data_IF_986247762476
#
_entry.id   IF_986247762476
#
_cell.length_a   1.000
_cell.length_b   1.000
_cell.length_c   1.000
_cell.angle_alpha   90.00
_cell.angle_beta   90.00
_cell.angle_gamma   90.00
#
_symmetry.space_group_name_H-M   'P 1'
#
loop_
_entity.id
_entity.type
_entity.pdbx_description
1 polymer ?
#
# COMPACT_ATOMS: atom_id res chain seq x y z
N UNK A 1 14.08 -11.42 -3.41
CA UNK A 1 13.26 -12.07 -4.20
C UNK A 1 12.96 -10.37 -4.84
N UNK A 2 12.82 -9.89 -5.70
CA UNK A 2 12.54 -8.70 -6.32
C UNK A 2 10.45 -8.26 -6.79
N UNK A 3 10.23 -6.98 -6.65
CA UNK A 3 8.71 -6.86 -6.65
C UNK A 3 8.99 -6.62 -8.38
N UNK A 4 8.01 -6.73 -8.98
CA UNK A 4 8.29 -6.75 -10.71
C UNK A 4 7.29 -6.16 -11.66
N UNK A 5 5.82 -5.86 -10.41
CA UNK A 5 4.54 -6.14 -11.22
C UNK A 5 3.38 -5.34 -10.21
N UNK A 6 2.52 -4.75 -10.54
CA UNK A 6 1.48 -4.54 -10.51
C UNK A 6 0.63 -5.36 -9.40
N UNK A 7 0.74 -6.62 -10.26
CA UNK A 7 0.52 -7.91 -9.53
C UNK A 7 0.76 -8.48 -8.56
N UNK A 8 2.08 -8.46 -8.19
CA UNK A 8 2.68 -8.79 -6.88
C UNK A 8 2.20 -7.53 -5.57
N UNK A 9 1.96 -6.64 -6.17
CA UNK A 9 1.15 -5.41 -5.27
C UNK A 9 0.36 -5.91 -4.91
N UNK A 10 -0.98 -6.29 -5.51
CA UNK A 10 -2.22 -6.55 -5.71
C UNK A 10 -2.45 -7.76 -4.77
N UNK A 11 -1.23 -8.74 -4.93
CA UNK A 11 -1.11 -9.93 -3.55
C UNK A 11 -0.59 -9.62 -2.14
N UNK A 12 0.03 -8.65 -2.47
CA UNK A 12 0.90 -7.87 -0.98
C UNK A 12 -0.31 -7.16 -0.28
N UNK A 13 -1.02 -6.53 -0.72
CA UNK A 13 -2.59 -5.47 -0.76
C UNK A 13 -3.45 -6.50 0.05
N UNK A 14 -3.69 -7.18 -0.80
CA UNK A 14 -4.35 -8.70 -0.09
C UNK A 14 -3.90 -9.24 1.16
N UNK A 15 -3.10 -9.49 1.50
CA UNK A 15 -2.19 -10.34 2.23
C UNK A 15 -1.84 -9.91 3.70
N UNK A 16 -1.70 -8.05 3.47
CA UNK A 16 -1.81 -7.15 4.53
C UNK A 16 -3.07 -6.78 5.12
N UNK A 17 -3.88 -6.75 3.89
CA UNK A 17 -5.16 -6.23 4.92
C UNK A 17 -5.98 -7.97 5.32
N UNK A 18 -5.41 -8.69 5.11
CA UNK A 18 -5.70 -9.84 5.89
C UNK A 18 -4.93 -10.28 7.06
N UNK A 19 -3.58 -9.99 7.23
CA UNK A 19 -2.93 -9.96 8.61
C UNK A 19 -3.64 -9.12 9.31
N UNK A 20 -3.80 -7.68 8.73
CA UNK A 20 -4.24 -6.78 9.53
C UNK A 20 -5.41 -6.77 10.82
N UNK A 21 -6.37 -7.21 9.98
CA UNK A 21 -7.68 -8.34 10.59
C UNK A 21 -8.01 -8.92 11.41
N UNK A 22 -6.51 -9.64 11.19
CA UNK A 22 -6.29 -11.00 11.99
C UNK A 22 -5.65 -10.30 13.77
N UNK A 23 -6.89 -10.87 14.60
CA UNK A 23 -6.51 -10.26 15.43
C UNK A 23 -6.33 -8.90 16.30
N UNK A 24 -6.81 -8.21 17.56
CA UNK A 24 -6.84 -7.43 18.78
C UNK A 24 -5.00 -6.81 18.36
N UNK A 25 -4.33 -6.80 17.43
CA UNK A 25 -3.20 -6.69 17.18
C UNK A 25 -2.49 -5.27 18.08
N UNK A 26 -3.82 -4.46 18.94
CA UNK A 26 -3.37 -3.42 20.21
C UNK A 26 -3.58 -4.65 21.38
N UNK A 27 -2.94 -5.17 22.43
CA UNK A 27 -2.88 -5.24 23.73
C UNK A 27 -3.36 -3.89 24.56
N UNK A 28 -3.60 -3.05 23.92
CA UNK A 28 -4.36 -2.11 24.58
C UNK A 28 -6.05 -1.87 25.42
N UNK A 29 -5.39 -1.88 26.90
CA UNK A 29 -6.60 -2.19 28.09
C UNK A 29 -7.78 -1.50 27.75
N UNK A 30 -7.56 -0.08 26.63
CA UNK A 30 -8.58 1.08 26.57
C UNK A 30 -9.45 1.05 25.00
N UNK A 31 -9.00 -0.02 24.18
CA UNK A 31 -9.44 -0.31 22.90
C UNK A 31 -10.53 -1.37 23.10
N UNK A 32 -10.96 -2.22 23.95
CA UNK A 32 -11.86 -3.45 23.96
C UNK A 32 -13.70 -2.46 23.61
N UNK A 33 -13.67 -2.47 22.38
CA UNK A 33 -15.26 -2.45 21.89
C UNK A 33 -15.24 -2.31 20.35
N UNK A 34 -14.52 -1.94 19.35
CA UNK A 34 -14.67 -1.67 18.17
C UNK A 34 -13.89 -3.22 17.33
N UNK A 35 -14.59 -3.66 16.45
CA UNK A 35 -14.19 -4.44 15.63
C UNK A 35 -13.66 -3.83 13.94
N UNK A 36 -12.39 -3.39 14.80
CA UNK A 36 -11.79 -2.36 13.56
C UNK A 36 -11.58 -3.06 12.43
N UNK A 37 -12.17 -2.52 11.37
CA UNK A 37 -12.40 -4.01 9.72
C UNK A 37 -11.57 -2.86 8.81
N UNK A 38 -9.89 -3.88 8.65
CA UNK A 38 -9.23 -2.94 7.31
C UNK A 38 -10.09 -3.26 6.52
N UNK A 39 -10.46 -2.78 5.42
CA UNK A 39 -10.93 -2.66 4.49
C UNK A 39 -10.84 -2.90 3.23
N UNK A 40 -9.79 -1.57 3.11
CA UNK A 40 -8.92 -1.84 2.05
C UNK A 40 -7.45 -1.14 2.15
N UNK A 41 -6.17 -1.93 1.20
CA UNK A 41 -4.86 -1.50 1.79
C UNK A 41 -4.53 -1.54 0.01
N UNK A 42 -3.54 -0.11 -0.43
CA UNK A 42 -3.06 -0.22 -1.59
C UNK A 42 -1.91 0.44 -1.14
N UNK A 43 -1.16 -0.86 -2.12
CA UNK A 43 0.32 -0.62 -2.25
C UNK A 43 0.89 0.25 -3.54
N UNK A 44 1.94 0.88 -2.89
CA UNK A 44 2.72 1.24 -4.58
C UNK A 44 4.38 1.02 -4.58
N UNK A 45 5.17 0.21 -5.34
CA UNK A 45 6.05 -0.05 -5.17
C UNK A 45 7.16 1.25 -6.22
N UNK A 46 8.27 1.99 -6.06
CA UNK A 46 8.95 3.13 -6.71
C UNK A 46 10.14 1.90 -7.26
N UNK A 47 10.24 1.49 -8.74
CA UNK A 47 11.18 0.65 -8.79
C UNK A 47 12.53 0.86 -8.78
N UNK A 48 13.04 2.87 -9.28
CA UNK A 48 14.26 3.11 -8.98
C UNK A 48 14.68 3.62 -7.85
N UNK A 49 13.79 4.01 -7.10
CA UNK A 49 13.56 4.03 -5.91
C UNK A 49 14.13 3.16 -4.57
N UNK A 50 13.39 1.95 -4.97
CA UNK A 50 13.57 0.28 -4.35
C UNK A 50 12.21 0.92 -2.71
N UNK A 51 11.68 1.67 -3.04
CA UNK A 51 10.24 2.03 -2.23
C UNK A 51 9.29 1.66 -1.89
N UNK A 52 8.49 0.97 -1.32
CA UNK A 52 6.62 0.76 -0.96
C UNK A 52 6.00 1.45 0.00
N UNK A 53 4.90 2.39 -0.68
CA UNK A 53 4.31 2.91 0.31
C UNK A 53 2.51 2.05 0.22
N UNK A 54 2.03 2.26 1.28
CA UNK A 54 0.88 1.56 1.70
C UNK A 54 -0.35 2.72 2.33
N UNK A 55 -1.23 2.40 1.63
CA UNK A 55 -2.07 3.54 1.63
C UNK A 55 -3.52 2.43 2.30
N UNK A 56 -4.37 2.59 3.26
CA UNK A 56 -5.57 2.06 3.72
C UNK A 56 -6.89 3.04 3.23
N UNK A 57 -7.82 3.02 4.04
CA UNK A 57 -8.89 3.77 4.18
C UNK A 57 -8.91 4.71 5.60
N UNK A 58 -9.18 5.98 5.69
CA UNK A 58 -9.32 6.95 6.42
C UNK A 58 -9.00 5.98 7.68
N UNK A 59 -8.10 6.05 8.63
CA UNK A 59 -7.98 5.95 10.33
C UNK A 59 -7.76 4.33 10.04
N UNK A 60 -7.97 3.77 8.96
CA UNK A 60 -7.22 2.02 9.09
C UNK A 60 -5.72 1.98 9.19
N UNK A 61 -4.49 3.00 9.06
CA UNK A 61 -3.37 3.25 8.72
C UNK A 61 -2.41 2.37 10.30
N UNK A 62 -3.36 2.71 11.05
CA UNK A 62 -2.38 2.49 12.38
C UNK A 62 -2.96 0.72 12.65
N UNK A 63 -3.76 0.35 11.99
CA UNK A 63 -4.17 -1.38 12.11
C UNK A 63 -2.49 -1.82 11.49
N UNK A 64 -2.21 -1.71 10.26
CA UNK A 64 -1.58 -2.01 9.28
C UNK A 64 -0.32 -1.90 9.81
N UNK A 65 -0.11 -0.62 10.40
CA UNK A 65 1.25 -0.32 11.34
C UNK A 65 1.23 -1.08 12.22
N UNK A 66 0.41 -1.82 13.18
CA UNK A 66 0.82 -2.57 14.30
C UNK A 66 0.73 -3.68 13.88
N UNK A 67 0.45 -4.36 12.74
CA UNK A 67 -0.21 -5.42 12.49
C UNK A 67 1.99 -6.16 11.99
N UNK A 68 2.32 -5.23 11.06
CA UNK A 68 3.46 -5.92 10.13
C UNK A 68 4.40 -5.20 11.20
N UNK A 69 4.60 -3.97 12.55
CA UNK A 69 5.12 -3.78 13.58
C UNK A 69 5.13 -5.22 14.82
N UNK A 70 4.33 -5.86 14.70
CA UNK A 70 4.02 -6.69 15.77
C UNK A 70 4.29 -8.43 14.42
N UNK A 71 4.43 -8.13 13.73
CA UNK A 71 5.13 -9.62 12.51
C UNK A 71 6.69 -9.18 12.69
N UNK A 72 7.27 -7.88 13.31
CA UNK A 72 9.02 -7.56 13.64
C UNK A 72 9.25 -7.00 12.12
N UNK A 73 8.54 -6.56 10.84
CA UNK A 73 8.75 -5.91 9.76
C UNK A 73 9.31 -4.85 9.96
N UNK A 74 10.55 -4.71 9.14
CA UNK A 74 11.40 -3.52 9.76
C UNK A 74 12.03 -3.07 8.13
N UNK A 75 12.26 -4.04 7.39
CA UNK A 75 13.03 -4.10 5.61
C UNK A 75 11.75 -4.63 4.96
N UNK A 76 12.16 -4.09 3.43
CA UNK A 76 11.28 -4.61 2.23
C UNK A 76 11.60 -6.25 2.55
N UNK A 77 13.22 -6.76 2.83
CA UNK A 77 13.06 -7.93 3.11
C UNK A 77 12.24 -9.18 3.95
N UNK A 78 12.30 -8.34 5.15
CA UNK A 78 11.66 -8.78 6.30
C UNK A 78 9.70 -9.08 5.68
N UNK A 79 9.89 -7.54 5.04
CA UNK A 79 8.11 -7.68 4.81
C UNK A 79 7.88 -9.00 3.98
N UNK A 80 8.50 -9.13 2.87
CA UNK A 80 8.05 -10.69 2.04
C UNK A 80 8.17 -11.74 2.54
N UNK A 81 9.16 -11.53 3.51
CA UNK A 81 9.13 -12.84 4.17
C UNK A 81 7.93 -13.22 5.80
N UNK A 82 7.46 -11.98 6.22
CA UNK A 82 6.37 -12.21 6.47
C UNK A 82 5.11 -12.40 5.79
N UNK A 83 4.81 -11.80 4.74
CA UNK A 83 3.67 -11.93 3.85
C UNK A 83 3.83 -13.32 3.20
N UNK A 84 4.69 -13.69 3.14
CA UNK A 84 4.99 -15.20 2.25
C UNK A 84 4.75 -16.41 3.55
N UNK A 85 5.08 -16.31 4.51
CA UNK A 85 4.69 -17.19 5.95
C UNK A 85 2.92 -16.99 6.03
N UNK A 86 2.65 -15.54 6.44
CA UNK A 86 1.09 -15.60 6.06
C UNK A 86 0.08 -15.63 4.96
N UNK A 87 0.40 -15.33 3.69
CA UNK A 87 -0.27 -16.01 2.98
C UNK A 87 -0.16 -17.82 3.04
N UNK A 88 0.67 -18.70 3.54
CA UNK A 88 0.87 -19.76 3.68
C UNK A 88 0.01 -20.41 4.77
N UNK A 89 -0.10 -19.87 5.95
CA UNK A 89 -1.23 -19.99 6.93
C UNK A 89 -2.59 -19.76 6.71
N UNK A 90 -2.70 -18.60 6.28
CA UNK A 90 -3.69 -18.34 5.10
C UNK A 90 -4.73 -19.21 4.37
N UNK A 91 -3.93 -20.32 3.61
CA UNK A 91 -4.08 -21.16 2.81
C UNK A 91 -4.22 -22.21 3.36
N UNK A 92 -3.92 -22.64 4.33
CA UNK A 92 -4.08 -23.82 5.19
C UNK A 92 -5.17 -23.90 4.99
N UNK A 93 -6.17 -25.31 4.77
CA UNK A 93 -7.57 -26.28 5.08
C UNK A 93 -7.76 -25.61 6.81
N UNK A 94 -9.23 -25.57 7.05
CA UNK A 94 -9.52 -25.20 8.24
C UNK A 94 -9.41 -26.11 9.40
N UNK A 95 -9.11 -27.41 9.17
CA UNK A 95 -8.66 -28.62 10.14
C UNK A 95 -7.53 -28.29 10.30
N UNK A 96 -6.83 -28.49 9.25
CA UNK A 96 -5.00 -27.42 9.84
C UNK A 96 -4.31 -26.57 10.35
N UNK A 97 -5.27 -25.60 10.51
CA UNK A 97 -5.53 -23.84 10.96
C UNK A 97 -5.58 -23.76 12.59
N UNK A 98 -7.10 -24.81 12.38
CA UNK A 98 -7.51 -24.93 13.38
C UNK A 98 -6.70 -25.54 14.82
N UNK A 99 -6.15 -26.72 14.57
CA UNK A 99 -5.35 -27.11 15.35
C UNK A 99 -4.11 -26.21 15.36
N UNK A 100 -3.57 -25.59 14.55
CA UNK A 100 -2.42 -24.37 15.26
C UNK A 100 -3.25 -23.10 16.01
N UNK A 101 -4.61 -22.94 16.25
CA UNK A 101 -5.27 -22.18 16.99
C UNK A 101 -5.28 -20.82 15.76
N UNK A 102 -5.46 -20.58 14.57
CA UNK A 102 -5.33 -19.82 14.20
C UNK A 102 -6.67 -20.02 13.68
N UNK A 103 -7.65 -18.78 13.79
CA UNK A 103 -8.91 -18.14 13.41
C UNK A 103 -9.26 -17.73 11.92
N UNK A 104 -8.13 -17.00 11.44
CA UNK A 104 -7.84 -16.31 10.72
C UNK A 104 -7.62 -16.67 9.26
N UNK A 105 -8.10 -16.40 8.26
CA UNK A 105 -7.77 -16.96 7.12
C UNK A 105 -8.25 -15.79 6.15
N UNK A 106 -8.15 -15.84 4.54
CA UNK A 106 -8.59 -15.34 3.36
C UNK A 106 -10.13 -15.20 3.17
N UNK A 107 -10.80 -14.48 3.41
CA UNK A 107 -12.35 -14.48 3.00
C UNK A 107 -12.65 -14.87 1.34
N UNK A 108 -13.58 -15.49 0.89
CA UNK A 108 -14.03 -15.95 -0.20
C UNK A 108 -13.53 -15.13 -1.40
N UNK A 109 -13.95 -13.22 -1.02
CA UNK A 109 -13.36 -12.96 -1.74
C UNK A 109 -11.89 -12.66 -2.11
N UNK A 110 -11.68 -12.50 -0.89
CA UNK A 110 -9.45 -12.28 -0.78
C UNK A 110 -8.95 -13.81 -1.54
N UNK A 111 -9.74 -14.63 -0.83
CA UNK A 111 -9.18 -15.55 -1.95
C UNK A 111 -9.43 -15.73 -3.43
N UNK A 112 -10.30 -15.49 -3.90
CA UNK A 112 -10.49 -15.24 -5.67
C UNK A 112 -9.60 -14.22 -6.14
N UNK A 113 -9.41 -12.92 -5.01
CA UNK A 113 -9.12 -12.04 -6.01
C UNK A 113 -7.20 -12.23 -5.95
N UNK A 114 -6.75 -13.62 -5.48
CA UNK A 114 -5.47 -13.16 -4.81
C UNK A 114 -5.01 -14.57 -6.13
N UNK A 115 -6.20 -15.96 -6.49
CA UNK A 115 -6.43 -16.62 -7.44
C UNK A 115 -6.14 -15.94 -8.70
N UNK A 116 -6.82 -14.68 -9.27
CA UNK A 116 -6.80 -14.31 -10.45
C UNK A 116 -5.71 -13.70 -10.33
N UNK A 117 -5.40 -13.10 -9.47
CA UNK A 117 -4.27 -12.12 -9.53
C UNK A 117 -2.66 -13.25 -10.06
N UNK A 118 -2.75 -14.17 -9.26
CA UNK A 118 -1.92 -15.27 -9.64
C UNK A 118 -1.57 -16.43 -10.89
N UNK A 119 -3.06 -16.12 -11.09
CA UNK A 119 -3.50 -16.78 -13.06
C UNK A 119 -2.63 -15.35 -13.77
N UNK A 120 -2.49 -14.09 -13.56
CA UNK A 120 -2.14 -13.29 -14.80
C UNK A 120 -0.86 -12.90 -15.42
N UNK A 121 0.09 -12.87 -14.16
CA UNK A 121 1.66 -12.98 -13.80
C UNK A 121 2.27 -12.51 -12.80
N UNK A 122 1.66 -13.16 -11.64
CA UNK A 122 2.00 -12.18 -10.76
C UNK A 122 3.35 -13.10 -10.20
N UNK A 123 4.89 -12.66 -9.89
CA UNK A 123 6.06 -13.56 -9.48
C UNK A 123 5.51 -13.67 -8.05
N UNK A 124 4.96 -12.96 -7.19
CA UNK A 124 5.03 -13.10 -5.55
C UNK A 124 4.42 -14.60 -5.56
N UNK A 125 4.72 -15.41 -4.48
CA UNK A 125 3.76 -16.95 -4.20
C UNK A 125 3.60 -17.80 -4.45
N UNK A 126 3.66 -18.65 -4.50
CA UNK A 126 2.98 -20.08 -5.25
C UNK A 126 1.62 -20.04 -4.79
N UNK A 127 0.09 -20.17 -5.57
CA UNK A 127 -1.22 -20.38 -4.85
C UNK A 127 -1.08 -21.41 -4.14
N UNK A 128 -0.54 -22.79 -4.21
CA UNK A 128 -0.36 -23.72 -3.58
C UNK A 128 0.76 -24.20 -2.51
N UNK A 129 0.55 -24.10 -1.08
CA UNK A 129 1.59 -24.28 -0.24
C UNK A 129 2.11 -25.79 -0.55
N UNK A 130 3.65 -25.98 -1.07
CA UNK A 130 4.32 -27.24 -0.65
C UNK A 130 4.11 -28.14 0.68
N UNK A 131 4.52 -29.30 0.62
CA UNK A 131 4.40 -29.79 2.28
C UNK A 131 5.70 -29.37 2.50
N UNK A 132 6.83 -28.73 1.89
CA UNK A 132 7.78 -28.21 2.81
C UNK A 132 7.38 -27.31 3.70
N UNK A 133 6.78 -26.37 3.11
CA UNK A 133 6.25 -25.26 3.23
C UNK A 133 5.19 -25.44 4.69
N UNK A 134 4.43 -26.34 4.49
CA UNK A 134 3.22 -26.48 5.67
C UNK A 134 4.16 -26.88 7.19
N UNK A 135 5.14 -27.94 6.56
CA UNK A 135 5.64 -28.45 7.57
C UNK A 135 6.50 -26.96 8.23
N UNK A 136 7.23 -26.37 7.60
CA UNK A 136 7.62 -25.07 8.16
C UNK A 136 6.74 -24.04 8.66
N UNK A 137 5.61 -24.01 8.12
CA UNK A 137 4.77 -23.56 9.54
C UNK A 137 4.68 -24.42 10.74
N UNK A 138 4.34 -25.18 10.50
CA UNK A 138 3.88 -26.89 11.86
C UNK A 138 5.40 -26.75 12.74
N UNK A 139 6.71 -26.39 12.08
CA UNK A 139 7.89 -26.35 12.75
C UNK A 139 7.72 -24.97 13.39
N UNK A 140 7.52 -23.80 12.91
CA UNK A 140 7.63 -22.60 13.50
C UNK A 140 6.51 -22.58 14.65
N UNK A 141 5.35 -23.40 14.50
CA UNK A 141 4.22 -23.17 16.15
C UNK A 141 4.81 -23.95 16.98
N UNK A 142 5.98 -24.62 17.08
CA UNK A 142 6.42 -25.70 17.87
C UNK A 142 8.37 -24.68 18.53
N UNK A 143 8.12 -23.66 18.21
CA UNK A 143 9.82 -23.42 18.54
C UNK A 143 9.03 -22.67 20.00
N UNK A 144 9.56 -22.93 20.74
CA UNK A 144 9.48 -22.61 22.42
C UNK A 144 10.76 -21.56 22.48
N UNK A 145 12.11 -22.10 22.22
CA UNK A 145 12.80 -21.07 22.86
C UNK A 145 13.50 -20.33 21.81
N UNK A 146 15.02 -18.96 22.41
CA UNK A 146 15.64 -18.38 21.63
C UNK A 146 16.80 -19.08 20.25
N UNK A 147 16.51 -19.65 20.08
CA UNK A 147 17.26 -20.83 18.83
C UNK A 147 16.24 -21.77 18.15
N UNK A 148 16.85 -20.80 16.91
CA UNK A 148 15.31 -20.90 15.54
C UNK A 148 16.48 -22.23 15.03
N UNK A 149 14.96 -23.25 14.19
CA UNK A 149 15.41 -24.50 13.94
C UNK A 149 16.45 -23.93 12.54
N UNK A 150 17.00 -24.68 11.83
CA UNK A 150 17.21 -24.54 10.80
C UNK A 150 15.57 -24.48 9.54
N UNK A 151 16.49 -23.30 8.75
CA UNK A 151 15.17 -22.86 7.81
C UNK A 151 13.94 -22.26 8.42
N UNK A 152 13.68 -22.10 9.71
CA UNK A 152 13.00 -20.98 10.35
C UNK A 152 13.47 -19.67 10.84
N UNK A 153 12.91 -18.70 10.27
CA UNK A 153 13.18 -17.34 10.67
C UNK A 153 12.41 -16.77 11.94
N UNK A 154 12.89 -15.78 12.64
CA UNK A 154 12.43 -15.09 13.45
C UNK A 154 11.31 -14.55 13.03
N UNK A 155 10.96 -13.54 11.76
CA UNK A 155 9.36 -13.46 11.53
C UNK A 155 8.68 -14.41 11.50
N UNK A 156 8.76 -16.03 10.74
CA UNK A 156 8.02 -16.88 10.72
C UNK A 156 7.42 -17.44 12.26
N UNK A 157 8.65 -17.12 13.49
CA UNK A 157 7.69 -17.79 14.17
C UNK A 157 7.20 -16.46 15.28
N UNK A 158 7.49 -15.32 14.67
CA UNK A 158 6.78 -14.16 15.17
C UNK A 158 5.16 -14.11 14.61
N UNK A 159 5.37 -14.38 13.24
CA UNK A 159 4.16 -13.96 12.79
C UNK A 159 3.05 -15.56 13.16
N UNK A 160 3.31 -16.81 13.17
CA UNK A 160 2.67 -17.68 13.95
C UNK A 160 2.42 -17.40 15.07
N UNK A 161 3.32 -16.95 15.89
CA UNK A 161 2.65 -16.52 17.70
C UNK A 161 1.94 -15.45 17.40
N UNK A 162 1.62 -14.67 17.02
CA UNK A 162 0.58 -13.65 16.91
C UNK A 162 -0.65 -13.81 16.17
N UNK A 163 -0.27 -14.59 15.15
CA UNK A 163 -2.00 -15.20 14.51
C UNK A 163 -2.71 -16.06 15.38
N UNK A 164 -1.62 -16.53 16.52
CA UNK A 164 -2.46 -18.12 17.01
C UNK A 164 -2.49 -17.61 18.40
N UNK A 165 -2.74 -16.19 18.70
CA UNK A 165 -2.49 -15.94 19.94
C UNK A 165 -1.36 -15.79 21.01
N UNK A 166 -0.08 -16.91 20.63
CA UNK A 166 0.33 -17.52 21.44
C UNK A 166 1.90 -16.45 22.27
N UNK A 167 2.14 -16.53 23.71
CA UNK A 167 2.94 -15.40 24.11
C UNK A 167 4.62 -15.46 23.05
N UNK A 168 4.81 -14.63 22.70
CA UNK A 168 5.98 -14.27 21.98
C UNK A 168 7.44 -14.48 23.18
N UNK A 169 8.27 -15.03 23.06
CA UNK A 169 9.27 -15.13 24.19
C UNK A 169 10.47 -14.76 23.37
N UNK A 170 10.92 -15.06 21.98
CA UNK A 170 11.77 -14.16 21.32
C UNK A 170 12.08 -12.84 21.13
N UNK A 171 13.41 -12.17 21.21
CA UNK A 171 13.78 -11.06 21.16
C UNK A 171 13.04 -10.83 19.73
N UNK A 172 12.14 -9.62 19.50
CA UNK A 172 11.51 -8.63 18.64
C UNK A 172 12.98 -8.22 18.16
N UNK A 173 12.58 -8.40 16.69
CA UNK A 173 13.63 -7.17 15.78
C UNK A 173 13.85 -6.16 15.91
N UNK A 174 14.98 -5.66 16.05
CA UNK A 174 14.94 -4.12 16.12
C UNK A 174 14.85 -3.20 15.24
N UNK A 175 14.32 -2.03 15.97
CA UNK A 175 13.47 -1.16 14.53
C UNK A 175 12.02 -1.05 14.64
N UNK A 176 11.05 0.05 13.99
CA UNK A 176 10.04 -0.32 13.95
C UNK A 176 9.09 0.56 12.64
N UNK A 177 8.52 0.29 12.12
CA UNK A 177 7.96 0.98 10.98
C UNK A 177 7.25 2.78 11.46
N UNK A 178 7.03 2.63 10.46
CA UNK A 178 6.22 4.86 10.95
C UNK A 178 5.71 4.87 9.98
N UNK A 179 4.46 5.47 10.41
CA UNK A 179 3.38 6.21 9.12
C UNK A 179 4.48 7.46 8.84
N UNK A 180 4.06 7.43 7.71
CA UNK A 180 4.58 9.65 6.66
C UNK A 180 3.00 9.74 6.71
N UNK A 181 3.22 11.63 6.58
CA UNK A 181 1.74 12.45 6.96
C UNK A 181 2.66 13.08 5.29
N UNK A 182 2.99 13.17 5.08
CA UNK A 182 3.45 14.01 3.55
C UNK A 182 5.14 13.26 3.15
N UNK A 183 5.65 13.66 1.63
CA UNK A 183 6.03 13.19 0.80
C UNK A 183 8.15 13.39 1.28
N UNK A 184 7.73 14.99 2.36
CA UNK A 184 8.92 15.46 3.15
C UNK A 184 9.24 14.34 4.33
N UNK A 185 8.18 13.80 4.47
CA UNK A 185 8.54 12.68 5.70
C UNK A 185 8.96 10.72 5.41
N UNK A 186 9.21 11.34 3.75
CA UNK A 186 9.70 9.81 4.05
C UNK A 186 11.28 9.84 4.48
N UNK A 187 11.46 9.45 5.50
CA UNK A 187 13.02 9.39 6.47
C UNK A 187 13.53 8.26 5.18
N UNK A 188 14.91 7.77 5.67
CA UNK A 188 15.47 6.41 4.66
C UNK A 188 14.79 5.28 5.10
N UNK A 189 13.36 5.26 4.84
CA UNK A 189 12.63 4.20 5.07
C UNK A 189 12.14 3.27 4.00
N UNK A 190 12.76 2.33 3.49
CA UNK A 190 12.39 1.67 2.17
C UNK A 190 10.48 1.03 2.07
N UNK A 191 9.98 0.95 3.39
CA UNK A 191 8.74 0.89 3.45
C UNK A 191 7.98 1.92 4.33
N UNK A 192 6.64 2.56 4.04
CA UNK A 192 6.17 4.32 3.92
C UNK A 192 4.76 3.59 4.36
N UNK A 193 3.78 3.92 5.37
CA UNK A 193 2.46 3.97 5.78
C UNK A 193 1.79 5.11 5.63
N UNK A 194 0.93 5.66 4.80
CA UNK A 194 0.67 6.68 4.22
C UNK A 194 -0.86 6.96 5.71
N UNK A 195 -0.43 7.97 6.34
CA UNK A 195 -1.44 8.32 7.13
C UNK A 195 -2.97 9.32 6.41
N UNK A 196 -3.57 8.17 6.20
CA UNK A 196 -4.74 8.99 5.29
C UNK A 196 -5.89 9.55 6.35
N UNK A 197 -5.91 10.85 6.39
CA UNK A 197 -6.55 11.50 6.97
C UNK A 197 -8.44 11.89 6.87
N UNK A 198 -8.71 12.16 4.95
CA UNK A 198 -9.23 12.53 4.35
C UNK A 198 -10.22 10.68 4.06
N UNK A 199 -11.50 11.52 3.20
CA UNK A 199 -12.33 10.64 3.49
C UNK A 199 -12.20 9.84 1.41
N UNK A 200 -11.15 9.55 1.43
CA UNK A 200 -10.53 9.37 0.45
C UNK A 200 -10.26 7.75 -0.26
N UNK A 201 -10.41 6.91 -0.50
CA UNK A 201 -10.37 5.47 -0.85
C UNK A 201 -8.77 5.80 -0.80
N UNK A 202 -8.03 4.37 -0.54
CA UNK A 202 -6.86 4.34 -0.60
C UNK A 202 -5.65 4.38 -1.72
N UNK A 203 -6.25 4.28 -2.86
CA UNK A 203 -5.72 4.58 -4.25
C UNK A 203 -5.87 5.94 -4.27
N UNK A 204 -6.43 6.83 -4.03
CA UNK A 204 -6.45 8.01 -4.01
C UNK A 204 -5.60 9.02 -3.22
N UNK A 205 -5.52 8.16 -1.98
CA UNK A 205 -4.88 9.13 -0.98
C UNK A 205 -3.49 8.94 -1.39
N UNK A 206 -3.12 7.36 -1.64
CA UNK A 206 -1.21 6.86 -2.52
C UNK A 206 -1.32 7.80 -3.60
N UNK A 207 -2.06 7.96 -4.66
CA UNK A 207 -1.91 9.26 -5.74
C UNK A 207 -1.69 10.39 -5.05
N UNK A 208 -2.73 10.92 -4.56
CA UNK A 208 -2.13 12.38 -4.01
C UNK A 208 -0.58 12.58 -3.06
N UNK A 209 -0.28 12.02 -2.76
CA UNK A 209 1.10 11.70 -1.87
C UNK A 209 1.80 11.67 -2.95
N UNK A 210 1.90 10.90 -4.12
CA UNK A 210 3.03 10.48 -5.18
C UNK A 210 2.92 11.58 -6.04
N UNK A 211 2.00 12.32 -6.37
CA UNK A 211 1.52 13.53 -6.82
C UNK A 211 2.43 14.88 -6.15
N UNK A 212 2.25 14.95 -4.86
CA UNK A 212 2.59 15.65 -4.20
C UNK A 212 4.17 15.82 -4.16
N UNK A 213 4.86 14.64 -3.71
CA UNK A 213 6.36 14.35 -3.68
C UNK A 213 6.56 14.57 -5.28
N UNK A 214 6.07 14.35 -6.22
CA UNK A 214 6.76 15.18 -7.71
C UNK A 214 7.05 16.18 -8.16
N UNK A 215 5.87 16.52 -7.75
CA UNK A 215 5.48 18.48 -7.72
C UNK A 215 6.79 19.07 -6.80
N UNK A 216 6.82 18.48 -5.60
CA UNK A 216 8.10 19.19 -4.80
C UNK A 216 9.34 18.26 -5.02
N UNK A 217 9.35 17.90 -5.57
CA UNK A 217 10.93 17.61 -6.68
C UNK A 217 11.77 16.21 -5.59
N UNK A 218 10.76 15.91 -4.57
CA UNK A 218 11.22 14.95 -3.44
C UNK A 218 11.25 13.16 -4.24
N UNK A 219 10.42 12.95 -4.92
CA UNK A 219 10.68 11.84 -6.46
C UNK A 219 10.71 12.26 -7.93
N UNK A 220 11.75 11.89 -8.26
CA UNK A 220 12.24 12.64 -9.55
C UNK A 220 11.67 11.93 -10.84
N UNK A 221 12.08 10.82 -10.81
CA UNK A 221 11.35 9.95 -11.86
C UNK A 221 11.28 8.47 -11.46
N UNK A 222 10.24 7.71 -11.76
CA UNK A 222 10.11 6.05 -11.24
C UNK A 222 9.07 5.49 -12.18
N UNK A 223 9.42 4.42 -12.48
CA UNK A 223 8.74 3.03 -13.01
C UNK A 223 7.58 3.10 -11.44
N UNK A 224 6.43 3.55 -11.73
CA UNK A 224 5.50 3.21 -9.82
C UNK A 224 4.53 1.72 -10.53
N UNK A 225 4.75 0.87 -9.90
CA UNK A 225 3.34 0.11 -9.62
C UNK A 225 2.78 0.27 -8.76
N UNK A 226 1.09 0.10 -9.03
CA UNK A 226 0.32 0.39 -7.88
C UNK A 226 -0.77 -1.32 -7.73
N UNK A 227 -0.90 -1.65 -6.94
CA UNK A 227 -1.58 -2.43 -6.99
C UNK A 227 -2.72 -2.69 -5.29
N UNK A 228 -3.81 -2.96 -5.77
CA UNK A 228 -4.80 -2.63 -4.66
C UNK A 228 -5.38 -4.43 -4.21
N UNK A 229 -5.87 -4.67 -2.66
CA UNK A 229 -6.55 -5.58 -2.69
C UNK A 229 -8.33 -5.84 -3.10
N UNK A 230 -8.60 -4.86 -3.34
CA UNK A 230 -9.95 -4.57 -4.48
C UNK A 230 -9.17 -4.05 -6.20
N UNK A 231 -10.38 -3.85 -6.95
CA UNK A 231 -10.31 -3.61 -8.07
C UNK A 231 -11.19 -1.94 -7.72
N UNK A 232 -10.28 -1.06 -8.17
CA UNK A 232 -10.71 0.04 -8.42
C UNK A 232 -12.18 0.34 -8.49
N UNK A 233 -12.83 0.98 -7.96
CA UNK A 233 -14.84 1.05 -8.45
C UNK A 233 -14.20 2.06 -9.55
N UNK A 234 -15.37 2.16 -10.41
CA UNK A 234 -15.61 2.89 -11.80
C UNK A 234 -14.79 4.63 -11.73
N UNK A 235 -14.98 5.10 -10.84
CA UNK A 235 -15.15 6.65 -10.23
C UNK A 235 -13.20 6.86 -9.90
N UNK A 236 -12.72 5.59 -9.76
CA UNK A 236 -11.25 5.97 -9.31
C UNK A 236 -10.23 5.49 -10.00
N UNK A 237 -10.87 4.51 -10.90
CA UNK A 237 -10.12 4.02 -11.92
C UNK A 237 -10.49 5.30 -12.92
N UNK A 238 -11.49 6.33 -13.65
CA UNK A 238 -11.63 6.83 -14.88
C UNK A 238 -9.94 8.41 -13.78
N UNK A 239 -9.91 8.34 -12.57
CA UNK A 239 -9.29 9.20 -12.10
C UNK A 239 -8.12 8.91 -12.81
N UNK A 240 -7.83 7.83 -12.07
CA UNK A 240 -6.29 6.64 -11.93
C UNK A 240 -6.21 6.80 -14.03
N UNK A 241 -7.10 6.89 -14.92
CA UNK A 241 -6.54 6.79 -16.30
C UNK A 241 -6.40 7.82 -16.51
N UNK A 242 -6.81 8.92 -15.68
CA UNK A 242 -7.20 10.78 -16.61
C UNK A 242 -5.07 10.88 -15.98
N UNK A 243 -5.37 10.66 -14.94
CA UNK A 243 -3.84 11.13 -13.90
C UNK A 243 -2.56 10.64 -14.81
N UNK A 244 -2.70 8.66 -15.37
CA UNK A 244 -1.69 8.99 -16.25
C UNK A 244 -1.38 9.32 -17.41
N UNK A 245 -2.24 10.17 -17.87
CA UNK A 245 -2.04 11.17 -19.44
C UNK A 245 -1.40 12.35 -18.99
N UNK A 246 -1.62 12.94 -17.57
CA UNK A 246 -0.69 14.17 -16.91
C UNK A 246 0.29 14.11 -16.33
N UNK A 247 0.80 12.57 -16.16
CA UNK A 247 2.25 12.25 -14.76
C UNK A 247 3.29 13.10 -16.55
N UNK A 248 4.61 13.14 -15.57
CA UNK A 248 5.24 13.84 -16.16
C UNK A 248 6.17 13.09 -16.61
N UNK A 249 6.81 13.89 -17.83
CA UNK A 249 8.19 13.14 -18.63
C UNK A 249 8.39 12.12 -18.06
N UNK A 250 8.93 11.06 -17.84
CA UNK A 250 10.02 9.91 -17.16
C UNK A 250 9.59 9.33 -16.02
N UNK A 251 8.14 9.77 -15.91
CA UNK A 251 7.36 8.99 -14.83
C UNK A 251 6.05 7.61 -15.55
N UNK A 252 6.23 6.51 -15.17
CA UNK A 252 5.08 5.39 -15.50
C UNK A 252 4.32 5.18 -14.55
N UNK A 253 3.14 5.09 -14.51
CA UNK A 253 2.22 4.02 -13.53
C UNK A 253 1.81 2.80 -14.51
N UNK A 254 2.17 1.61 -13.19
CA UNK A 254 1.19 0.59 -13.75
C UNK A 254 0.27 -0.11 -13.37
N UNK A 255 -0.74 -0.13 -13.41
CA UNK A 255 -2.10 -0.83 -12.56
C UNK A 255 -2.46 -2.01 -13.20
N UNK A 256 -3.26 -2.35 -11.90
CA UNK A 256 -3.48 -4.01 -12.74
C UNK A 256 -4.75 -4.46 -13.97
N UNK A 257 -5.14 -3.32 -13.58
CA UNK A 257 -6.15 -2.93 -14.92
C UNK A 257 -5.68 -2.72 -16.42
N UNK A 258 -4.41 -2.47 -16.46
CA UNK A 258 -3.49 -2.27 -17.21
C UNK A 258 -3.20 -3.48 -18.54
N UNK A 259 -3.32 -4.79 -17.74
CA UNK A 259 -3.39 -6.23 -18.62
C UNK A 259 -4.86 -6.46 -18.53
N UNK A 260 -6.07 -5.96 -18.40
CA UNK A 260 -7.36 -6.69 -18.27
C UNK A 260 -8.13 -6.04 -19.64
N UNK A 261 -8.13 -7.03 -20.27
CA UNK A 261 -9.26 -6.77 -21.51
C UNK A 261 -10.65 -6.27 -20.80
N UNK A 262 -11.23 -5.20 -21.70
CA UNK A 262 -12.05 -4.13 -21.52
C UNK A 262 -13.70 -4.23 -20.13
N UNK A 263 -13.52 -5.88 -20.45
CA UNK A 263 -14.89 -6.19 -20.23
C UNK A 263 -15.61 -6.69 -18.60
N UNK A 264 -14.46 -6.01 -17.75
CA UNK A 264 -15.10 -6.05 -16.55
C UNK A 264 -14.76 -4.95 -15.60
N UNK A 265 -16.20 -4.17 -15.21
CA UNK A 265 -16.25 -3.29 -14.97
C UNK A 265 -17.08 -3.54 -13.40
N UNK A 266 -16.48 -3.58 -12.39
CA UNK A 266 -16.75 -3.94 -11.19
C UNK A 266 -18.05 -2.22 -10.68
N UNK A 267 -19.56 -2.39 -10.58
CA UNK A 267 -20.43 -1.30 -10.46
C UNK A 267 -20.82 -0.90 -8.91
N UNK A 268 -19.30 -1.31 -8.37
CA UNK A 268 -19.09 -1.06 -6.69
C UNK A 268 -19.22 0.42 -6.91
N UNK A 269 -20.48 0.80 -6.08
CA UNK A 269 -20.82 2.31 -5.90
C UNK A 269 -19.40 3.11 -5.30
N UNK A 270 -19.08 3.99 -5.20
CA UNK A 270 -18.53 4.79 -4.78
C UNK A 270 -19.14 6.06 -3.93
N UNK A 271 -19.04 6.03 -2.53
CA UNK A 271 -19.65 7.26 -2.46
C UNK A 271 -19.89 8.40 -3.38
N UNK A 272 -21.16 8.39 -3.11
CA UNK A 272 -22.07 9.24 -4.63
C UNK A 272 -21.10 10.97 -4.54
N UNK A 273 -20.97 11.08 -5.78
CA UNK A 273 -20.69 12.42 -6.69
C UNK A 273 -19.20 12.67 -7.26
N UNK A 274 -18.98 11.60 -7.95
CA UNK A 274 -17.08 11.93 -8.64
C UNK A 274 -17.75 11.96 -10.11
N UNK A 275 -17.82 12.93 -10.71
CA UNK A 275 -17.68 13.19 -12.39
C UNK A 275 -15.83 13.38 -12.99
N UNK A 276 -15.55 12.68 -13.74
CA UNK A 276 -13.95 12.68 -13.89
C UNK A 276 -14.23 14.03 -15.23
N UNK A 277 -13.93 15.00 -14.83
CA UNK A 277 -12.94 15.76 -15.96
C UNK A 277 -12.07 16.33 -15.94
N UNK A 278 -10.85 15.90 -15.78
CA UNK A 278 -9.77 16.08 -15.69
C UNK A 278 -8.89 16.46 -17.13
N UNK A 279 -9.63 17.44 -18.01
CA UNK A 279 -8.90 17.97 -19.28
C UNK A 279 -8.20 19.34 -18.44
N UNK A 280 -6.78 18.27 -18.37
CA UNK A 280 -6.04 19.80 -17.89
C UNK A 280 -4.97 19.66 -18.84
N UNK A 281 -5.57 20.64 -19.88
CA UNK A 281 -4.30 20.86 -20.49
C UNK A 281 -3.13 21.62 -19.42
N UNK A 282 -2.22 20.93 -18.97
CA UNK A 282 -0.78 21.55 -18.20
C UNK A 282 -0.18 22.06 -19.15
N UNK A 283 -0.60 23.75 -19.30
CA UNK A 283 0.27 24.98 -19.85
C UNK A 283 0.86 25.64 -18.36
N UNK A 284 0.57 25.01 -17.30
CA UNK A 284 1.10 25.89 -16.12
C UNK A 284 1.82 24.92 -15.00
N UNK A 285 2.66 25.20 -14.14
CA UNK A 285 3.34 24.51 -12.95
C UNK A 285 1.75 23.88 -11.86
N UNK A 286 1.64 22.72 -11.60
CA UNK A 286 0.59 22.45 -10.39
C UNK A 286 1.48 23.18 -8.99
N UNK A 287 0.24 23.80 -8.11
CA UNK A 287 0.92 24.52 -6.73
C UNK A 287 0.45 22.69 -5.46
N UNK A 288 1.36 22.52 -5.18
CA UNK A 288 0.97 21.62 -3.87
C UNK A 288 -0.12 22.69 -2.50
N UNK A 289 0.51 23.60 -2.86
CA UNK A 289 -0.54 24.61 -1.55
C UNK A 289 -1.34 24.90 -2.08
N UNK A 290 -2.06 25.20 -3.31
CA UNK A 290 -3.22 25.39 -3.53
C UNK A 290 -4.30 24.59 -3.41
N UNK A 291 -5.58 25.05 -2.71
CA UNK A 291 -7.04 24.44 -2.06
C UNK A 291 -7.71 23.52 -3.20
N UNK A 292 -7.21 23.80 -4.76
CA UNK A 292 -7.89 22.74 -5.03
C UNK A 292 -6.97 21.30 -5.18
N UNK A 293 -5.62 21.43 -5.14
CA UNK A 293 -5.15 20.05 -5.06
C UNK A 293 -5.58 19.52 -4.06
N UNK A 294 -5.91 19.63 -2.90
CA UNK A 294 -6.96 18.74 -1.96
C UNK A 294 -7.90 18.75 -2.65
N UNK A 295 -8.70 19.41 -3.33
CA UNK A 295 -9.98 18.95 -3.56
C UNK A 295 -9.87 17.67 -4.44
N UNK A 296 -9.16 17.40 -5.38
CA UNK A 296 -9.00 16.74 -6.48
C UNK A 296 -8.95 15.21 -5.95
N UNK A 297 -8.05 14.93 -4.18
CA UNK A 297 -8.01 13.68 -4.30
C UNK A 297 -9.03 13.53 -2.63
N UNK A 298 -9.86 14.80 -2.67
CA UNK A 298 -10.91 14.89 -1.13
C UNK A 298 -11.85 13.36 -1.33
N UNK A 299 -12.38 13.36 -2.75
CA UNK A 299 -13.06 12.11 -3.10
C UNK A 299 -14.59 13.16 -3.42
N UNK A 300 -14.55 14.69 -3.02
CA UNK A 300 -15.71 15.39 -3.20
C UNK A 300 -16.01 15.75 -5.05
N UNK A 301 -17.36 16.19 -4.98
CA UNK A 301 -17.39 16.82 -6.84
C UNK A 301 -16.63 17.77 -6.89
N UNK A 302 -15.75 18.27 -7.92
CA UNK A 302 -15.42 19.39 -8.65
C UNK A 302 -15.83 19.00 -10.14
N UNK A 303 -17.00 20.65 -10.25
CA UNK A 303 -17.67 21.14 -11.27
C UNK A 303 -16.84 21.81 -12.06
N UNK A 304 -15.80 21.33 -12.92
CA UNK A 304 -15.25 22.65 -13.53
C UNK A 304 -13.86 22.88 -12.95
N UNK A 305 -12.36 22.33 -13.06
CA UNK A 305 -10.83 23.11 -12.47
C UNK A 305 -10.59 24.42 -13.60
N UNK A 306 -11.07 25.33 -13.42
CA UNK A 306 -9.94 26.27 -13.86
C UNK A 306 -8.70 26.83 -13.20
N UNK A 307 -7.46 26.65 -13.60
CA UNK A 307 -6.74 26.72 -13.08
C UNK A 307 -6.02 28.49 -13.04
N UNK A 308 -5.51 28.90 -12.07
CA UNK A 308 -4.87 30.24 -12.23
C UNK A 308 -4.03 29.71 -13.14
N UNK A 309 -4.26 31.15 -14.51
CA UNK A 309 -2.75 31.34 -15.30
C UNK A 309 -1.74 31.84 -14.85
N UNK A 310 -0.51 31.19 -14.88
CA UNK A 310 0.52 31.76 -14.39
C UNK A 310 1.12 32.91 -13.92
N UNK A 311 1.08 33.91 -13.08
CA UNK A 311 1.11 34.75 -13.22
C UNK A 311 2.92 35.01 -13.48
N UNK A 312 3.21 35.51 -14.58
CA UNK A 312 4.42 35.76 -15.04
C UNK A 312 5.47 36.39 -14.30
N UNK A 313 6.20 35.77 -13.59
CA UNK A 313 7.03 36.45 -12.82
C UNK A 313 7.88 37.13 -13.78
N UNK A 314 7.31 38.41 -13.69
CA UNK A 314 8.17 39.55 -13.63
C UNK A 314 9.17 39.63 -13.47
N UNK A 315 10.74 38.96 -14.06
CA UNK A 315 11.68 38.78 -13.69
C UNK A 315 12.04 40.70 -13.91
N UNK A 316 12.16 40.97 -12.91
CA UNK A 316 12.83 42.69 -12.59
C UNK A 316 14.03 42.84 -13.16
N UNK A 317 14.56 42.99 -14.59
CA UNK A 317 15.60 43.26 -14.58
C UNK A 317 16.57 44.38 -14.20
N UNK A 318 17.44 44.30 -13.22
CA UNK A 318 17.84 45.55 -12.35
C UNK A 318 18.55 46.04 -13.49
N UNK A 319 18.46 46.95 -13.99
CA UNK A 319 19.32 47.86 -14.93
C UNK A 319 20.53 47.63 -13.98
N UNK A 320 21.64 47.71 -14.98
CA UNK A 320 23.07 48.02 -15.13
C UNK A 320 23.09 49.09 -14.90
N UNK A 321 23.91 49.42 -13.85
CA UNK A 321 24.48 50.18 -13.47
C UNK A 321 25.94 50.57 -14.62
N UNK A 322 25.75 51.22 -15.49
CA UNK A 322 27.06 51.89 -16.30
C UNK A 322 28.03 52.78 -15.62
N UNK A 323 29.04 51.92 -15.14
CA UNK A 323 30.18 52.41 -14.60
C UNK A 323 30.58 53.22 -16.31
N UNK A 324 30.12 54.74 -15.99
CA UNK A 324 31.23 55.41 -17.42
C UNK A 324 32.46 56.18 -16.00
N UNK A 325 33.42 56.46 -16.48
CA UNK A 325 34.81 56.83 -16.06
C UNK A 325 34.64 57.98 -14.98
#
# INVERSE_FOLDING_TARGET
MKLKNQYDLAKISTTIGTLARGQEWSTSAYTKGESYKVTEVQCAFFEDEERIFIACNKGEHDQVLTALNSCGVTTIASLLEVLEAAHGVFYLQDGDRNRLGIKHSYSKQDRTAYDLVHATDASYGSMVMTAPQINKVKAASKVANTTLPPGITAADVWMFRKLSGKKVETARPAGSLRTVKGPDNVREQTINIIVNSEDAHAELAILKFLTRGLVEGVFTKSKIYLGGRKVACANCKTWIDNYKKVLKAGVTLHTPEDARSETQTNPGTCPSGFVPALTVTVTSKLRTTEPMFDKLFSGERIDGVTWPAIAAETVAVQPQEEAVE
#
